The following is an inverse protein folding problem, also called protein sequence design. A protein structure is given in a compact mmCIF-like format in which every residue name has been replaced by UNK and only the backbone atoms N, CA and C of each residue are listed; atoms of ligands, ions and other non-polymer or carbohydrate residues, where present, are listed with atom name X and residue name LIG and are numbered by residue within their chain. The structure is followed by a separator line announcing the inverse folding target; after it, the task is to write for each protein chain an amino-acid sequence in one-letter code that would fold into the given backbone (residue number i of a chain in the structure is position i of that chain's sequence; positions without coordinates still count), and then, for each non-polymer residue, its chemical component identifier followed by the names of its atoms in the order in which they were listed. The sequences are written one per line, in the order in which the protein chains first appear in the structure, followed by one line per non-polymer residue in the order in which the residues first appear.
data_IF_360066950515
#
_entry.id   IF_360066950515
#
_cell.length_a   1.000
_cell.length_b   1.000
_cell.length_c   1.000
_cell.angle_alpha   90.00
_cell.angle_beta   90.00
_cell.angle_gamma   90.00
#
_symmetry.space_group_name_H-M   'P 1'
#
loop_
_entity.id
_entity.type
_entity.pdbx_description
1 polymer ?
#
# COMPACT_ATOMS: atom_id res chain seq x y z
N UNK A 1 -11.07 4.90 24.64
CA UNK A 1 -11.34 5.19 23.42
C UNK A 1 -10.65 6.66 23.12
N UNK A 2 -9.94 6.65 22.41
CA UNK A 2 -9.86 8.34 21.91
C UNK A 2 -11.21 8.82 21.05
N UNK A 3 -12.40 9.60 21.76
CA UNK A 3 -13.29 10.16 21.16
C UNK A 3 -13.16 11.38 20.27
N UNK A 4 -12.16 11.75 20.33
CA UNK A 4 -11.23 12.78 19.72
C UNK A 4 -11.34 12.60 17.87
N UNK A 5 -12.36 13.07 17.17
CA UNK A 5 -12.23 13.31 15.92
C UNK A 5 -12.18 14.55 15.49
N UNK A 6 -10.91 14.52 14.65
CA UNK A 6 -10.08 15.70 14.29
C UNK A 6 -11.01 16.45 12.87
N UNK A 7 -12.01 15.62 12.32
CA UNK A 7 -13.08 16.43 11.95
C UNK A 7 -14.02 17.40 11.97
N UNK A 8 -13.99 17.22 13.32
CA UNK A 8 -15.09 17.94 14.09
C UNK A 8 -14.35 19.18 14.78
N UNK A 9 -12.76 19.24 14.71
CA UNK A 9 -12.04 20.25 15.06
C UNK A 9 -10.75 20.98 14.43
N UNK A 10 -11.39 21.31 13.14
CA UNK A 10 -10.50 22.02 11.94
C UNK A 10 -9.44 21.24 11.43
N UNK A 11 -9.51 20.30 11.61
CA UNK A 11 -8.73 19.07 11.14
C UNK A 11 -7.31 19.19 11.76
N UNK A 12 -7.51 18.82 12.97
CA UNK A 12 -6.49 19.40 13.95
C UNK A 12 -6.47 18.03 15.11
N UNK A 13 -5.40 17.45 16.07
CA UNK A 13 -5.36 16.69 16.54
C UNK A 13 -5.99 16.88 18.26
N UNK A 14 -5.61 16.29 19.07
CA UNK A 14 -6.21 16.22 20.97
C UNK A 14 -5.04 17.07 21.22
N UNK A 15 -3.73 17.20 20.75
CA UNK A 15 -2.76 18.46 21.20
C UNK A 15 -3.08 19.32 20.32
N UNK A 16 -3.88 19.94 19.45
CA UNK A 16 -3.89 21.14 18.58
C UNK A 16 -2.44 20.81 17.31
N UNK A 17 -1.86 19.54 17.09
CA UNK A 17 -1.53 19.57 16.22
C UNK A 17 -1.80 19.38 14.62
N UNK A 18 -1.83 19.65 13.26
CA UNK A 18 -2.59 19.38 12.73
C UNK A 18 -2.66 17.55 12.00
N UNK A 19 -3.62 17.35 11.90
CA UNK A 19 -3.90 15.66 11.90
C UNK A 19 -3.92 15.30 10.08
N UNK A 20 -2.56 14.79 9.59
CA UNK A 20 -2.92 14.60 7.98
C UNK A 20 -3.54 13.19 7.59
N UNK A 21 -4.21 12.86 8.75
CA UNK A 21 -5.68 12.31 7.60
C UNK A 21 -6.50 12.83 7.43
N UNK A 22 -6.99 13.96 7.65
CA UNK A 22 -8.15 15.08 7.71
C UNK A 22 -7.43 16.27 7.20
N UNK A 23 -6.42 16.76 7.20
CA UNK A 23 -6.09 18.35 7.76
C UNK A 23 -5.32 18.18 6.27
N UNK A 24 -4.80 17.63 5.04
CA UNK A 24 -3.82 18.10 3.97
C UNK A 24 -4.48 18.05 2.67
N UNK A 25 -5.24 17.03 2.11
CA UNK A 25 -6.02 17.17 0.82
C UNK A 25 -4.71 16.80 -0.31
N UNK A 26 -3.64 16.22 0.47
CA UNK A 26 -1.94 16.25 -0.40
C UNK A 26 -2.19 15.33 -1.23
N UNK A 27 -3.47 14.37 -1.30
CA UNK A 27 -3.79 12.91 -2.50
C UNK A 27 -4.15 14.64 -3.15
N UNK A 28 -3.41 14.66 -4.37
CA UNK A 28 -3.29 16.07 -4.96
C UNK A 28 -4.57 15.57 -6.55
N UNK A 29 -5.43 15.78 -5.93
CA UNK A 29 -6.46 15.50 -7.05
C UNK A 29 -6.26 16.20 -8.24
N UNK A 30 -5.96 15.41 -9.37
CA UNK A 30 -6.09 16.46 -10.43
C UNK A 30 -4.76 16.33 -11.15
N UNK A 31 -3.45 16.21 -10.59
CA UNK A 31 -2.48 16.93 -11.04
C UNK A 31 -1.05 16.03 -10.61
N UNK A 32 -1.63 14.83 -10.27
CA UNK A 32 -0.29 13.82 -10.09
C UNK A 32 -0.60 12.90 -10.83
N UNK A 33 0.52 12.47 -11.49
CA UNK A 33 0.54 11.37 -12.60
C UNK A 33 0.53 10.22 -12.05
N UNK A 34 -0.36 9.03 -12.24
CA UNK A 34 -1.06 8.17 -11.00
C UNK A 34 0.43 7.10 -10.74
N UNK A 35 1.42 7.12 -11.70
CA UNK A 35 2.63 6.73 -11.32
C UNK A 35 3.38 6.77 -10.36
N UNK A 36 3.71 7.95 -10.33
CA UNK A 36 4.50 8.69 -9.21
C UNK A 36 3.63 8.95 -7.81
N UNK A 37 1.93 9.21 -8.20
CA UNK A 37 1.49 9.04 -6.88
C UNK A 37 1.47 7.78 -6.39
N UNK A 38 2.17 6.34 -7.35
CA UNK A 38 1.87 5.75 -6.88
C UNK A 38 2.80 5.65 -5.78
N UNK A 39 3.79 5.74 -6.69
CA UNK A 39 5.36 5.80 -6.07
C UNK A 39 5.65 6.05 -4.58
N UNK A 40 4.85 7.77 -4.44
CA UNK A 40 4.92 8.35 -2.96
C UNK A 40 4.39 7.88 -2.13
N UNK A 41 2.64 7.05 -2.23
CA UNK A 41 1.66 6.96 -1.63
C UNK A 41 2.16 5.40 -0.98
N UNK A 42 2.78 4.79 -1.99
CA UNK A 42 3.64 3.82 -1.51
C UNK A 42 4.89 3.71 -0.38
N UNK A 43 5.55 4.76 -0.44
CA UNK A 43 6.47 5.31 0.20
C UNK A 43 5.90 6.26 1.85
N UNK A 44 4.71 6.63 2.28
CA UNK A 44 4.25 6.88 2.95
C UNK A 44 3.42 6.01 4.09
N UNK A 45 3.44 4.83 3.85
CA UNK A 45 2.49 3.78 4.97
C UNK A 45 3.24 2.74 4.94
N UNK A 46 4.36 2.41 4.48
CA UNK A 46 4.61 1.23 4.41
C UNK A 46 6.16 0.92 4.01
N UNK A 47 7.25 1.00 5.02
CA UNK A 47 8.60 0.05 4.59
C UNK A 47 8.66 -0.79 4.97
N UNK A 48 7.93 -1.70 4.35
CA UNK A 48 7.89 -3.44 4.32
C UNK A 48 7.67 -3.03 2.94
N UNK A 49 9.52 -3.52 2.47
CA UNK A 49 9.19 -3.61 1.08
C UNK A 49 8.92 -4.81 0.64
N UNK A 50 7.56 -5.24 0.44
CA UNK A 50 7.06 -6.38 -0.29
C UNK A 50 6.24 -6.33 -1.64
N UNK A 51 6.78 -5.10 -2.51
CA UNK A 51 6.48 -5.14 -3.52
C UNK A 51 7.45 -5.77 -4.20
N UNK A 52 7.25 -7.00 -4.90
CA UNK A 52 7.74 -7.56 -5.73
C UNK A 52 7.09 -6.89 -7.22
N UNK A 53 7.69 -6.31 -7.54
CA UNK A 53 7.69 -5.71 -9.04
C UNK A 53 8.14 -6.60 -10.16
N UNK A 54 7.98 -7.67 -9.78
CA UNK A 54 8.43 -8.53 -11.32
C UNK A 54 8.26 -8.52 -12.44
N UNK A 55 8.42 -7.57 -13.33
CA UNK A 55 8.15 -7.28 -14.82
C UNK A 55 7.61 -9.03 -14.78
N UNK A 56 6.52 -8.18 -15.87
CA UNK A 56 5.85 -9.72 -17.02
C UNK A 56 6.72 -9.95 -17.37
N UNK A 57 7.50 -11.21 -17.27
CA UNK A 57 8.46 -11.93 -17.89
C UNK A 57 9.00 -13.68 -16.93
N UNK A 58 7.99 -13.79 -17.51
CA UNK A 58 8.37 -15.58 -16.51
C UNK A 58 7.01 -16.58 -16.94
N UNK A 59 6.01 -16.56 -18.07
CA UNK A 59 5.87 -18.24 -18.43
C UNK A 59 4.98 -18.25 -18.07
N UNK A 60 3.82 -19.24 -18.60
CA UNK A 60 2.70 -19.51 -17.94
C UNK A 60 2.46 -20.56 -16.48
N UNK A 61 3.59 -20.32 -15.54
CA UNK A 61 3.80 -21.20 -14.30
C UNK A 61 3.02 -20.45 -13.64
N UNK A 62 1.98 -21.79 -13.24
CA UNK A 62 0.82 -21.31 -12.17
C UNK A 62 0.98 -22.23 -10.70
N UNK A 63 1.72 -21.48 -9.60
CA UNK A 63 1.90 -22.23 -8.52
C UNK A 63 0.44 -22.53 -8.44
N UNK A 64 -0.53 -21.91 -7.93
CA UNK A 64 -1.70 -22.52 -7.56
C UNK A 64 -1.91 -24.25 -8.26
N UNK A 65 -1.24 -24.62 -9.35
CA UNK A 65 -1.30 -25.98 -9.87
C UNK A 65 -0.17 -26.59 -9.32
N UNK A 66 0.67 -25.93 -8.64
CA UNK A 66 1.36 -26.58 -8.20
C UNK A 66 2.11 -26.97 -6.51
N UNK A 67 0.91 -26.61 -5.79
CA UNK A 67 0.54 -26.75 -4.41
C UNK A 67 1.38 -25.54 -3.82
N UNK A 68 1.31 -24.44 -4.63
CA UNK A 68 1.71 -23.04 -4.37
C UNK A 68 3.12 -23.10 -4.65
N UNK A 69 3.82 -23.51 -4.92
CA UNK A 69 5.34 -23.74 -4.80
C UNK A 69 5.78 -22.75 -6.55
N UNK A 70 6.60 -21.85 -6.68
CA UNK A 70 7.64 -21.14 -7.62
C UNK A 70 8.38 -22.44 -8.30
N UNK A 71 8.31 -22.12 -9.70
CA UNK A 71 9.03 -22.97 -10.73
C UNK A 71 10.36 -23.64 -10.20
N UNK A 72 10.83 -23.16 -9.20
CA UNK A 72 12.48 -23.34 -8.58
C UNK A 72 11.89 -24.45 -7.19
N UNK A 73 10.75 -24.79 -6.97
CA UNK A 73 10.13 -25.44 -5.76
C UNK A 73 9.70 -24.92 -4.67
N UNK A 74 9.87 -23.44 -4.48
CA UNK A 74 9.89 -22.65 -2.73
C UNK A 74 8.75 -22.36 -2.94
N UNK A 75 7.93 -22.38 -1.84
CA UNK A 75 6.71 -21.47 -1.65
C UNK A 75 6.69 -20.02 -2.32
N UNK A 76 5.49 -19.64 -2.84
CA UNK A 76 5.28 -18.43 -3.61
C UNK A 76 4.20 -17.93 -2.73
N UNK A 77 4.70 -16.47 -2.18
CA UNK A 77 4.35 -15.78 -1.27
C UNK A 77 2.96 -15.14 -1.95
N UNK A 78 2.67 -15.36 -3.25
CA UNK A 78 1.46 -14.85 -3.71
C UNK A 78 0.37 -15.39 -3.87
N UNK A 79 1.04 -16.94 -3.40
CA UNK A 79 -0.58 -18.18 -3.51
C UNK A 79 -0.25 -17.92 -1.86
N UNK A 80 -1.59 -17.58 -1.11
CA UNK A 80 -1.84 -17.65 0.09
C UNK A 80 -2.55 -18.64 0.72
N UNK A 81 -1.35 -19.71 1.36
CA UNK A 81 -2.02 -21.25 1.46
C UNK A 81 -3.25 -21.17 2.28
N UNK A 82 -4.37 -21.87 1.72
CA UNK A 82 -5.63 -21.95 2.85
C UNK A 82 -5.37 -23.02 3.83
#
# INVERSE_FOLDING_TARGET
MSSYKPTEHDGLKEDGTPDKRVGTGEFAHGKVDPHEAGKQGGQTTGTTSDDSGSAASGGDYKPTEHDGLTKDGKPDGRVKGN
#
